data_IF_974228496776
#
_entry.id   IF_974228496776
#
_cell.length_a   1.000
_cell.length_b   1.000
_cell.length_c   1.000
_cell.angle_alpha   90.00
_cell.angle_beta   90.00
_cell.angle_gamma   90.00
#
_symmetry.space_group_name_H-M   'P 1'
#
loop_
_entity.id
_entity.type
_entity.pdbx_description
1 polymer ?
#
# COMPACT_ATOMS: atom_id res chain seq x y z
N UNK A 1 23.09 -10.04 -21.74
CA UNK A 1 23.48 -9.84 -20.70
C UNK A 1 22.82 -8.08 -20.90
N UNK A 2 21.18 -8.31 -19.59
CA UNK A 2 20.82 -6.66 -19.53
C UNK A 2 21.90 -6.17 -18.64
N UNK A 3 22.52 -4.59 -18.92
CA UNK A 3 22.76 -4.06 -18.02
C UNK A 3 21.44 -4.05 -16.72
N UNK A 4 22.23 -4.02 -15.75
CA UNK A 4 21.19 -3.68 -14.13
C UNK A 4 20.59 -2.61 -14.38
N UNK A 5 19.40 -2.07 -14.60
CA UNK A 5 18.56 -1.03 -14.36
C UNK A 5 19.05 -0.21 -13.77
N UNK A 6 19.36 0.84 -13.78
CA UNK A 6 20.52 2.27 -12.75
C UNK A 6 18.99 1.92 -11.93
N UNK A 7 19.38 1.94 -10.80
CA UNK A 7 18.32 2.17 -9.21
C UNK A 7 18.10 3.83 -9.24
N UNK A 8 16.65 4.60 -9.85
CA UNK A 8 16.39 5.59 -9.94
C UNK A 8 16.12 6.00 -8.72
N UNK A 9 16.75 7.19 -8.01
CA UNK A 9 16.35 7.71 -6.56
C UNK A 9 15.18 8.60 -6.46
N UNK A 10 14.15 8.34 -6.09
CA UNK A 10 12.91 9.09 -6.09
C UNK A 10 13.32 10.34 -5.72
N UNK A 11 12.23 11.35 -5.53
CA UNK A 11 11.82 12.60 -5.59
C UNK A 11 11.02 13.08 -4.91
N UNK A 12 11.27 13.45 -3.36
CA UNK A 12 10.23 13.96 -2.40
C UNK A 12 9.33 14.57 -2.98
N UNK A 13 8.51 14.54 -3.23
CA UNK A 13 7.16 15.60 -3.49
C UNK A 13 6.00 16.02 -2.49
N UNK A 14 5.19 16.90 -3.04
CA UNK A 14 4.38 17.19 -1.59
C UNK A 14 3.22 17.69 -2.83
N UNK A 15 1.52 17.03 -1.96
CA UNK A 15 0.18 17.53 -3.14
C UNK A 15 -0.18 18.10 -1.57
N UNK A 16 -1.16 18.94 -2.06
CA UNK A 16 -2.13 19.98 -0.92
C UNK A 16 -3.28 19.08 -1.29
N UNK A 17 -3.50 18.35 0.37
CA UNK A 17 -4.85 17.63 0.63
C UNK A 17 -5.31 18.47 1.63
N UNK A 18 -6.45 18.10 2.28
CA UNK A 18 -7.33 18.93 2.94
C UNK A 18 -6.76 18.72 4.63
N UNK A 19 -6.14 19.62 5.42
CA UNK A 19 -5.53 20.00 6.36
C UNK A 19 -3.41 20.20 6.37
N UNK A 20 -3.68 20.15 4.78
CA UNK A 20 -1.58 20.53 4.81
C UNK A 20 -1.46 19.44 3.73
N UNK A 21 -0.21 19.25 3.75
CA UNK A 21 0.38 18.76 2.47
C UNK A 21 0.75 17.35 2.58
N UNK A 22 0.03 16.00 1.49
CA UNK A 22 0.46 15.14 1.58
C UNK A 22 1.79 14.74 0.91
N UNK A 23 2.86 14.25 1.73
CA UNK A 23 4.22 14.25 1.32
C UNK A 23 4.17 12.24 0.04
N UNK A 24 4.99 12.67 -1.27
CA UNK A 24 5.24 11.37 -1.62
C UNK A 24 6.44 11.10 -2.24
N UNK A 25 6.47 10.17 -2.81
CA UNK A 25 8.02 9.88 -3.50
C UNK A 25 7.80 9.95 -4.88
N UNK A 26 7.84 9.94 -5.63
CA UNK A 26 8.28 10.20 -7.18
C UNK A 26 9.12 9.70 -7.94
N UNK A 27 8.96 8.98 -9.00
CA UNK A 27 9.87 8.19 -9.85
C UNK A 27 9.64 8.43 -11.15
N UNK A 28 10.45 9.29 -11.65
CA UNK A 28 9.95 9.69 -13.53
C UNK A 28 10.17 8.54 -14.48
N UNK A 29 9.25 8.49 -15.39
CA UNK A 29 9.59 7.81 -16.62
C UNK A 29 10.55 8.17 -17.40
N UNK A 30 10.93 7.49 -18.65
CA UNK A 30 11.60 7.87 -19.66
C UNK A 30 10.80 8.66 -20.82
N UNK A 31 9.30 8.49 -20.77
CA UNK A 31 8.58 9.54 -21.68
C UNK A 31 7.19 10.38 -20.67
N UNK A 32 6.81 11.68 -21.29
CA UNK A 32 5.91 12.15 -20.48
C UNK A 32 4.88 11.69 -20.07
N UNK A 33 4.20 11.05 -21.18
CA UNK A 33 2.76 10.55 -22.02
C UNK A 33 3.00 8.71 -21.61
N UNK A 34 4.11 8.37 -20.13
CA UNK A 34 3.90 6.83 -19.79
C UNK A 34 2.63 7.23 -18.70
N UNK A 35 2.28 5.59 -18.68
CA UNK A 35 1.58 5.82 -17.38
C UNK A 35 1.69 5.81 -16.02
N UNK A 36 0.91 6.48 -15.42
CA UNK A 36 0.71 6.88 -13.77
C UNK A 36 0.34 5.55 -13.16
N UNK A 37 1.27 5.67 -12.21
CA UNK A 37 1.09 4.28 -10.97
C UNK A 37 1.32 4.49 -9.81
N UNK A 38 0.22 4.91 -9.14
CA UNK A 38 -0.16 5.33 -7.84
C UNK A 38 -0.09 4.13 -6.87
N UNK A 39 1.21 4.12 -5.88
CA UNK A 39 1.33 2.87 -5.12
C UNK A 39 1.17 3.28 -3.38
N UNK A 40 -0.14 2.96 -2.86
CA UNK A 40 -0.92 2.62 -1.35
C UNK A 40 0.00 1.83 -0.79
N UNK A 41 0.29 1.88 0.35
CA UNK A 41 1.06 1.31 1.48
C UNK A 41 -0.17 0.82 2.71
N UNK A 42 0.02 0.11 3.26
CA UNK A 42 -0.24 -1.02 4.57
C UNK A 42 -0.53 0.23 5.83
N UNK A 43 -1.14 -0.15 6.76
CA UNK A 43 -1.66 0.32 7.73
C UNK A 43 -0.46 1.16 8.83
N UNK A 44 0.30 0.55 9.17
CA UNK A 44 1.65 0.41 9.46
C UNK A 44 2.78 1.03 9.17
N UNK A 45 2.93 1.10 7.59
CA UNK A 45 3.72 1.28 6.64
C UNK A 45 3.91 3.00 5.94
N UNK A 46 4.79 2.66 5.06
CA UNK A 46 5.50 4.48 4.64
C UNK A 46 5.19 4.16 3.07
N UNK A 47 6.17 5.21 2.13
CA UNK A 47 5.93 5.23 0.71
C UNK A 47 6.79 4.31 0.44
N UNK A 48 8.25 4.63 1.49
CA UNK A 48 9.55 3.74 1.04
C UNK A 48 9.28 2.29 0.72
N UNK A 49 8.49 1.64 0.94
CA UNK A 49 7.97 -0.19 1.22
C UNK A 49 7.99 -0.56 -0.27
N UNK A 50 7.69 0.52 -0.98
CA UNK A 50 7.69 0.22 -2.84
C UNK A 50 8.96 0.63 -3.96
N UNK A 51 9.99 0.83 -2.65
CA UNK A 51 10.88 1.18 -3.77
C UNK A 51 11.42 -0.03 -4.71
N UNK A 52 11.56 -1.22 -4.08
CA UNK A 52 11.58 -2.50 -5.33
C UNK A 52 10.65 -2.82 -6.05
N UNK A 53 9.41 -2.26 -5.90
CA UNK A 53 8.12 -2.42 -7.52
C UNK A 53 8.11 -1.07 -7.81
N UNK A 54 8.91 0.11 -7.48
CA UNK A 54 9.14 0.67 -8.17
C UNK A 54 10.75 1.02 -9.21
N UNK A 55 11.73 0.43 -8.78
CA UNK A 55 12.27 -0.22 -9.10
C UNK A 55 12.38 -0.97 -10.64
N UNK A 56 11.52 -2.00 -10.38
CA UNK A 56 10.62 -2.60 -11.34
C UNK A 56 10.06 -2.47 -12.55
N UNK A 57 9.43 -1.00 -12.30
CA UNK A 57 8.49 -0.25 -13.54
C UNK A 57 9.76 1.30 -13.88
N UNK A 58 10.81 0.81 -13.44
CA UNK A 58 11.34 2.07 -13.86
C UNK A 58 11.34 2.41 -15.41
N UNK A 59 11.09 3.97 -15.84
CA UNK A 59 11.10 4.33 -16.62
C UNK A 59 10.28 3.74 -17.57
N UNK A 60 9.01 2.62 -17.64
CA UNK A 60 8.41 2.22 -18.47
C UNK A 60 6.94 3.34 -17.86
N UNK A 61 6.79 3.50 -16.75
CA UNK A 61 5.99 4.34 -15.83
C UNK A 61 6.73 5.64 -14.70
N UNK A 62 5.16 6.43 -14.72
CA UNK A 62 5.28 7.64 -13.84
C UNK A 62 5.17 6.91 -12.28
N UNK A 63 5.83 6.95 -11.86
CA UNK A 63 5.41 6.15 -10.22
C UNK A 63 5.29 6.98 -9.37
N UNK A 64 3.96 7.11 -8.40
CA UNK A 64 3.94 8.01 -7.17
C UNK A 64 3.85 7.18 -6.06
N UNK A 65 4.40 7.31 -4.83
CA UNK A 65 3.80 6.41 -3.51
C UNK A 65 3.63 7.75 -2.37
N UNK A 66 2.59 7.96 -1.80
CA UNK A 66 2.21 8.76 -1.19
C UNK A 66 2.60 7.84 0.01
N UNK A 67 3.30 8.64 1.58
CA UNK A 67 2.86 8.43 2.63
C UNK A 67 1.72 8.72 3.21
N UNK A 68 0.64 7.32 3.64
CA UNK A 68 -0.90 8.22 3.51
C UNK A 68 -0.60 8.87 5.03
N UNK A 69 -1.71 9.78 4.99
CA UNK A 69 -2.37 10.22 6.38
C UNK A 69 -1.82 9.60 7.82
N UNK A 70 -0.78 10.51 8.86
CA UNK A 70 -0.78 10.11 9.72
C UNK A 70 0.65 9.10 9.89
N UNK A 71 1.42 8.66 8.62
CA UNK A 71 2.44 7.99 8.58
C UNK A 71 3.45 8.46 7.81
N UNK A 72 4.72 8.38 7.93
CA UNK A 72 6.14 8.39 7.43
C UNK A 72 6.29 10.18 7.43
N UNK A 73 6.09 10.84 6.43
CA UNK A 73 6.20 12.08 6.59
C UNK A 73 5.33 13.20 6.02
N UNK A 74 3.93 12.19 6.21
CA UNK A 74 2.52 13.11 6.42
C UNK A 74 2.20 12.51 7.65
N UNK A 75 2.89 12.23 8.78
CA UNK A 75 2.44 12.38 9.82
C UNK A 75 1.77 13.10 10.92
N UNK A 76 2.11 14.67 10.11
CA UNK A 76 1.99 15.81 10.77
C UNK A 76 0.30 16.08 10.33
N UNK A 77 -0.47 15.43 9.15
CA UNK A 77 -1.57 15.58 8.74
C UNK A 77 -2.60 15.12 9.96
N UNK A 78 -3.46 16.63 10.33
CA UNK A 78 -4.71 16.47 11.24
C UNK A 78 -5.65 15.36 11.10
N UNK A 79 -6.26 14.86 11.83
CA UNK A 79 -7.63 13.89 11.64
C UNK A 79 -8.88 14.75 10.73
N UNK A 80 -9.50 14.06 10.02
CA UNK A 80 -10.34 12.86 10.10
C UNK A 80 -9.07 11.60 9.60
N UNK A 81 -9.13 10.42 10.66
CA UNK A 81 -8.55 9.47 9.56
C UNK A 81 -9.53 8.57 9.26
N UNK A 82 -9.40 7.56 8.60
CA UNK A 82 -10.38 6.29 8.20
C UNK A 82 -9.98 6.03 6.48
N UNK A 83 -10.74 5.22 5.99
CA UNK A 83 -10.33 4.44 4.50
C UNK A 83 -11.15 5.87 3.63
N UNK A 84 -12.11 6.90 4.30
CA UNK A 84 -12.65 7.52 3.18
C UNK A 84 -12.16 9.10 3.17
N UNK A 85 -11.17 9.74 3.98
CA UNK A 85 -10.01 10.24 4.23
C UNK A 85 -8.90 10.08 3.45
N UNK A 86 -8.36 8.56 3.51
CA UNK A 86 -7.35 8.70 2.55
C UNK A 86 -8.03 8.32 1.03
N UNK A 87 -8.80 7.68 0.60
CA UNK A 87 -9.33 8.20 -0.50
C UNK A 87 -9.57 9.31 -0.98
N UNK A 88 -9.89 10.29 -0.33
CA UNK A 88 -9.88 11.62 -0.53
C UNK A 88 -8.62 11.88 -0.99
N UNK A 89 -7.40 11.81 -0.46
CA UNK A 89 -6.14 12.54 -0.35
C UNK A 89 -5.53 11.40 -1.65
N UNK A 90 -5.91 10.82 -1.97
CA UNK A 90 -5.69 9.97 -3.34
C UNK A 90 -6.22 10.43 -4.11
N UNK A 91 -7.49 10.62 -4.10
CA UNK A 91 -8.37 11.21 -4.79
C UNK A 91 -7.81 13.02 -5.55
N UNK A 92 -7.27 13.95 -5.00
CA UNK A 92 -6.34 14.76 -4.84
C UNK A 92 -5.31 14.94 -5.78
N UNK A 93 -4.47 13.59 -5.10
CA UNK A 93 -2.85 13.39 -5.51
C UNK A 93 -3.19 13.03 -7.36
N UNK A 94 -4.30 11.82 -7.88
CA UNK A 94 -4.62 11.99 -8.88
C UNK A 94 -5.06 13.07 -9.71
N UNK A 95 -5.75 14.15 -9.14
CA UNK A 95 -6.09 15.06 -9.79
C UNK A 95 -5.12 15.81 -10.06
N UNK A 96 -3.97 16.21 -9.08
CA UNK A 96 -2.87 16.95 -9.18
C UNK A 96 -2.22 16.89 -10.81
N UNK A 97 -1.76 15.15 -10.57
CA UNK A 97 -1.23 14.72 -12.02
C UNK A 97 -1.80 14.47 -13.01
N UNK A 98 -3.12 14.37 -13.14
CA UNK A 98 -3.90 14.10 -13.95
C UNK A 98 -4.40 16.10 -14.90
N UNK A 99 -5.23 16.37 -13.94
CA UNK A 99 -5.69 17.96 -13.82
C UNK A 99 -5.31 19.20 -14.80
N UNK A 100 -3.66 18.80 -13.97
CA UNK A 100 -2.95 20.44 -14.35
C UNK A 100 -1.86 19.71 -15.87
N UNK A 101 -1.95 18.65 -16.17
CA UNK A 101 -1.32 18.14 -17.19
C UNK A 101 -1.59 17.66 -18.73
N UNK A 102 -1.85 18.98 -19.53
CA UNK A 102 -1.68 19.15 -20.51
C UNK A 102 -0.33 17.86 -21.01
N UNK A 103 -0.07 17.52 -20.52
CA UNK A 103 0.98 16.42 -20.39
C UNK A 103 0.61 15.25 -18.83
N UNK A 104 -0.45 14.56 -19.27
CA UNK A 104 -1.08 13.72 -18.32
C UNK A 104 -1.19 12.53 -18.89
N UNK A 105 -0.93 11.61 -18.23
CA UNK A 105 -0.72 10.16 -18.31
C UNK A 105 -2.20 9.76 -19.17
N UNK A 106 -2.24 8.78 -20.30
CA UNK A 106 -3.92 8.67 -20.55
C UNK A 106 -4.12 7.64 -20.33
N UNK A 107 -3.59 6.74 -19.31
CA UNK A 107 -3.63 5.52 -18.26
C UNK A 107 -2.84 5.55 -16.81
N UNK A 108 -3.96 5.71 -15.92
CA UNK A 108 -3.41 5.64 -14.28
C UNK A 108 -4.17 4.39 -14.03
N UNK A 109 -3.00 3.81 -13.10
CA UNK A 109 -3.60 1.90 -12.65
C UNK A 109 -3.20 2.53 -11.13
N UNK A 110 -4.39 2.30 -10.19
CA UNK A 110 -4.00 2.48 -8.23
C UNK A 110 -3.81 1.06 -8.07
N UNK A 111 -2.37 0.99 -7.29
CA UNK A 111 -2.27 -0.44 -6.68
C UNK A 111 -2.41 -0.62 -5.39
N UNK A 112 -2.59 -0.99 -4.49
CA UNK A 112 -2.74 -0.92 -3.06
C UNK A 112 -2.43 -2.11 -2.15
N UNK A 113 -1.46 -2.01 -1.24
CA UNK A 113 -1.27 -2.97 -0.28
C UNK A 113 -2.00 -3.12 1.01
N UNK A 114 -2.12 -4.52 1.68
CA UNK A 114 -3.11 -4.26 2.80
C UNK A 114 -4.38 -3.16 2.59
N UNK A 115 -4.23 -2.38 4.29
CA UNK A 115 -5.12 -0.82 3.80
C UNK A 115 -4.88 -0.34 2.71
N UNK A 116 -4.02 -0.09 1.73
CA UNK A 116 -3.85 0.70 0.46
C UNK A 116 -4.55 0.27 -0.70
N UNK A 117 -5.06 -0.86 -0.52
CA UNK A 117 -5.95 -2.06 -1.32
C UNK A 117 -6.93 -1.45 -1.11
N UNK A 118 -7.89 -1.26 -0.06
CA UNK A 118 -9.29 -0.86 0.91
C UNK A 118 -9.00 0.72 0.65
N UNK A 119 -8.23 1.56 0.48
CA UNK A 119 -8.41 2.77 -0.10
C UNK A 119 -8.21 3.01 -1.33
N UNK A 120 -7.54 2.18 -2.14
CA UNK A 120 -7.54 1.94 -3.72
C UNK A 120 -9.37 1.61 -4.11
N UNK A 121 -9.73 0.55 -3.62
CA UNK A 121 -11.01 0.50 -3.60
C UNK A 121 -12.10 1.18 -3.99
N UNK A 122 -12.06 2.10 -2.73
CA UNK A 122 -12.84 3.16 -2.57
C UNK A 122 -12.99 4.48 -2.96
N UNK A 123 -11.60 4.66 -3.16
CA UNK A 123 -11.37 5.48 -4.16
C UNK A 123 -11.69 5.76 -5.90
N UNK A 124 -11.72 4.74 -6.11
CA UNK A 124 -12.13 3.87 -7.39
C UNK A 124 -13.47 4.21 -7.82
N UNK A 125 -14.07 3.62 -6.70
CA UNK A 125 -15.47 3.29 -6.12
C UNK A 125 -16.18 4.55 -6.24
N UNK A 126 -15.85 5.24 -5.52
CA UNK A 126 -15.72 6.85 -4.94
C UNK A 126 -15.60 8.09 -5.97
N UNK A 127 -14.70 9.22 -5.42
CA UNK A 127 -14.22 10.55 -5.91
C UNK A 127 -13.38 9.91 -7.05
N UNK A 128 -12.79 8.91 -7.04
CA UNK A 128 -11.48 9.17 -8.23
C UNK A 128 -12.19 8.55 -9.99
N UNK A 129 -13.39 7.81 -9.54
CA UNK A 129 -14.28 7.34 -10.46
C UNK A 129 -13.65 7.85 -11.73
N UNK A 130 -13.40 7.29 -13.11
CA UNK A 130 -13.29 7.86 -13.66
C UNK A 130 -11.71 8.81 -14.20
N UNK A 131 -11.22 8.37 -13.37
CA UNK A 131 -9.45 8.87 -13.06
C UNK A 131 -8.87 7.49 -12.99
N UNK A 132 -9.24 6.80 -12.30
CA UNK A 132 -8.86 5.69 -12.67
C UNK A 132 -9.13 4.43 -13.56
N UNK A 133 -8.06 3.37 -14.37
CA UNK A 133 -8.61 2.94 -15.25
C UNK A 133 -8.07 1.20 -15.00
N UNK A 134 -7.11 1.00 -14.17
CA UNK A 134 -7.19 -0.02 -13.35
C UNK A 134 -6.63 -0.16 -12.12
N UNK A 135 -6.96 -1.12 -11.27
CA UNK A 135 -6.79 -1.37 -10.42
C UNK A 135 -5.49 -3.28 -10.09
N UNK A 136 -4.45 -2.70 -8.84
CA UNK A 136 -3.89 -4.16 -8.66
C UNK A 136 -4.18 -4.06 -6.89
N UNK A 137 -4.72 -5.09 -6.41
CA UNK A 137 -4.94 -5.24 -5.43
C UNK A 137 -4.13 -6.29 -4.43
N UNK A 138 -3.29 -5.74 -3.51
CA UNK A 138 -1.87 -6.66 -3.28
C UNK A 138 -2.27 -7.12 -1.63
N UNK A 139 -2.46 -8.51 -1.58
CA UNK A 139 -3.41 -9.27 -0.08
C UNK A 139 -3.89 -7.73 0.70
N UNK A 140 -4.72 -7.14 0.13
CA UNK A 140 -5.70 -6.54 0.51
C UNK A 140 -6.92 -6.14 -0.50
N UNK A 141 -7.55 -4.97 0.36
CA UNK A 141 -8.74 -4.18 -0.57
C UNK A 141 -10.10 -5.08 -1.34
N UNK A 142 -10.32 -6.31 -0.38
CA UNK A 142 -11.65 -6.93 -0.23
C UNK A 142 -11.82 -7.44 1.11
N UNK A 143 -12.77 -7.54 0.97
CA UNK A 143 -13.74 -8.11 2.85
C UNK A 143 -12.68 -8.88 3.02
N UNK A 144 -12.47 -8.27 4.42
CA UNK A 144 -12.01 -9.30 5.37
C UNK A 144 -13.60 -10.23 5.79
N UNK A 145 -13.10 -11.70 6.15
CA UNK A 145 -14.92 -12.14 7.15
C UNK A 145 -14.48 -11.91 9.21
N UNK A 146 -14.93 -10.68 9.05
CA UNK A 146 -15.12 -10.52 10.26
C UNK A 146 -16.26 -10.83 11.26
N UNK A 147 -15.75 -11.28 12.43
CA UNK A 147 -17.00 -11.38 13.05
C UNK A 147 -18.40 -10.86 13.60
N UNK A 148 -19.37 -10.47 13.14
CA UNK A 148 -20.16 -9.71 13.88
C UNK A 148 -20.30 -9.07 14.86
N UNK A 149 -19.72 -9.82 16.47
CA UNK A 149 -19.12 -9.58 17.73
C UNK A 149 -18.01 -9.39 18.08
N UNK A 150 -17.16 -9.39 17.29
CA UNK A 150 -15.68 -9.35 17.01
C UNK A 150 -15.55 -8.02 17.87
N UNK A 151 -14.22 -7.62 18.94
CA UNK A 151 -13.58 -6.60 19.35
C UNK A 151 -13.26 -6.25 18.40
N UNK A 152 -12.85 -4.73 18.16
CA UNK A 152 -12.00 -4.14 17.17
C UNK A 152 -10.55 -4.06 17.85
N UNK A 153 -10.11 -3.49 18.60
CA UNK A 153 -9.13 -3.19 19.43
C UNK A 153 -8.47 -5.00 19.80
N UNK A 154 -8.83 -6.25 20.13
CA UNK A 154 -8.89 -7.22 19.91
C UNK A 154 -8.56 -7.93 18.66
N UNK A 155 -9.44 -7.44 17.64
CA UNK A 155 -8.43 -7.44 16.27
C UNK A 155 -7.44 -7.57 15.63
N UNK A 156 -7.32 -6.02 15.81
CA UNK A 156 -6.31 -5.55 15.08
C UNK A 156 -5.01 -6.02 16.48
N UNK A 157 -5.22 -5.84 17.36
CA UNK A 157 -4.03 -6.67 17.86
C UNK A 157 -3.71 -7.86 17.34
N UNK A 158 -4.68 -8.91 17.13
CA UNK A 158 -4.38 -9.92 16.46
C UNK A 158 -3.90 -10.20 15.02
N UNK A 159 -4.40 -9.22 14.63
CA UNK A 159 -3.72 -8.86 13.01
C UNK A 159 -2.32 -7.98 12.70
N UNK A 160 -2.19 -7.12 13.98
CA UNK A 160 -1.25 -6.29 13.51
C UNK A 160 0.18 -6.56 14.67
N UNK A 161 -0.22 -7.46 15.73
CA UNK A 161 0.50 -8.07 16.84
C UNK A 161 1.93 -7.23 17.17
N UNK A 162 3.15 -7.53 17.36
CA UNK A 162 4.52 -6.76 17.05
C UNK A 162 4.27 -5.86 16.61
N UNK A 163 3.48 -5.32 15.54
CA UNK A 163 4.08 -4.28 14.71
C UNK A 163 2.92 -3.17 15.75
N UNK A 164 2.24 -3.08 16.32
CA UNK A 164 1.69 -2.07 17.54
C UNK A 164 2.39 -1.86 18.47
N UNK A 165 3.41 -2.82 19.14
CA UNK A 165 3.79 -2.51 20.15
C UNK A 165 4.81 -1.38 19.60
N UNK A 166 5.68 -1.53 18.39
CA UNK A 166 6.79 -0.62 18.02
C UNK A 166 6.02 1.38 18.25
N UNK A 167 5.07 0.89 17.87
CA UNK A 167 3.64 2.37 18.07
C UNK A 167 4.39 3.34 19.23
N UNK A 168 4.17 2.62 20.36
CA UNK A 168 5.08 2.91 21.51
C UNK A 168 5.99 3.21 22.34
N UNK A 169 7.40 2.32 21.52
CA UNK A 169 8.42 2.18 21.76
C UNK A 169 9.29 3.53 21.63
N UNK A 170 10.20 3.52 21.84
CA UNK A 170 11.38 4.46 21.75
C UNK A 170 12.52 3.53 22.11
N UNK A 171 13.37 4.26 20.70
CA UNK A 171 14.85 3.67 20.62
C UNK A 171 15.97 4.29 20.41
N UNK A 172 17.04 3.86 21.10
CA UNK A 172 18.62 4.46 21.30
C UNK A 172 19.07 5.05 20.20
N UNK A 173 19.13 4.26 19.33
CA UNK A 173 19.26 4.22 17.89
C UNK A 173 19.07 3.34 16.39
N UNK A 174 19.15 3.65 15.34
CA UNK A 174 18.66 3.00 14.59
C UNK A 174 19.23 1.10 14.32
N UNK A 175 20.46 1.11 14.54
CA UNK A 175 20.38 -0.44 15.38
C UNK A 175 19.74 -1.39 16.30
N UNK A 176 19.50 -0.40 17.64
CA UNK A 176 18.20 -0.97 18.43
C UNK A 176 16.63 -1.33 17.83
N UNK A 177 16.45 -0.25 16.53
CA UNK A 177 15.10 -0.07 15.51
C UNK A 177 15.52 -1.13 14.89
N UNK A 178 16.73 -1.73 13.94
CA UNK A 178 17.15 -3.00 13.09
C UNK A 178 16.76 -4.27 13.86
N UNK A 179 17.43 -3.84 15.33
CA UNK A 179 17.43 -5.49 16.27
C UNK A 179 15.83 -6.01 16.42
N UNK A 180 15.07 -5.04 16.95
CA UNK A 180 13.67 -5.29 17.16
C UNK A 180 12.87 -5.78 15.36
N UNK A 181 13.40 -5.84 14.73
CA UNK A 181 12.40 -5.80 13.46
C UNK A 181 13.32 -7.53 13.07
N UNK A 182 14.60 -7.62 13.79
CA UNK A 182 15.24 -8.84 13.16
C UNK A 182 14.43 -10.02 13.93
N UNK A 183 13.36 -9.76 14.99
CA UNK A 183 12.62 -10.72 15.43
C UNK A 183 11.11 -11.07 14.79
N UNK A 184 11.00 -10.13 14.03
CA UNK A 184 9.51 -10.01 13.59
C UNK A 184 9.32 -10.81 12.38
N UNK A 185 8.47 -11.71 12.25
CA UNK A 185 8.07 -12.97 11.28
C UNK A 185 8.63 -12.92 9.93
N UNK A 186 8.13 -11.89 9.06
CA UNK A 186 7.74 -11.16 8.05
C UNK A 186 8.96 -10.21 7.34
N UNK A 187 9.36 -9.26 8.45
CA UNK A 187 10.10 -8.29 8.23
C UNK A 187 11.37 -9.15 8.04
N UNK A 188 11.93 -9.57 9.60
CA UNK A 188 12.91 -10.13 9.92
C UNK A 188 13.84 -10.93 8.87
N UNK A 189 13.18 -11.47 8.56
CA UNK A 189 14.17 -12.16 7.19
C UNK A 189 14.59 -11.61 6.08
N UNK A 190 14.33 -9.95 5.91
CA UNK A 190 14.60 -8.99 5.09
C UNK A 190 15.57 -7.53 5.46
N UNK A 191 15.81 -7.60 7.13
CA UNK A 191 15.71 -6.85 7.95
C UNK A 191 17.54 -6.19 7.00
N UNK A 192 18.37 -7.28 6.67
CA UNK A 192 19.77 -6.58 5.63
C UNK A 192 19.30 -6.05 4.40
N UNK A 193 18.06 -5.83 3.85
CA UNK A 193 18.13 -5.78 2.85
C UNK A 193 17.93 -4.09 2.51
N UNK A 194 18.79 -3.50 1.69
CA UNK A 194 18.92 -2.03 1.85
C UNK A 194 17.70 -1.41 1.34
N UNK A 195 16.57 -2.12 0.71
CA UNK A 195 15.14 -1.33 0.30
C UNK A 195 14.23 -1.49 1.51
N UNK A 196 14.65 -2.36 2.41
CA UNK A 196 13.81 -2.80 3.62
C UNK A 196 14.71 -1.72 5.15
N UNK A 197 16.18 -1.68 4.96
CA UNK A 197 16.64 -0.64 5.56
C UNK A 197 16.79 0.72 5.35
N UNK A 198 15.79 1.13 4.27
CA UNK A 198 15.30 2.55 3.45
C UNK A 198 13.61 2.73 4.23
N UNK A 199 12.93 1.79 3.76
CA UNK A 199 11.87 1.74 4.72
C UNK A 199 11.85 1.95 5.72
N UNK A 200 12.60 0.86 6.56
CA UNK A 200 12.44 1.19 8.28
C UNK A 200 13.42 2.85 8.61
N UNK A 201 14.07 3.27 8.11
CA UNK A 201 14.41 4.93 8.18
C UNK A 201 13.22 5.57 8.01
N UNK A 202 12.64 5.48 7.31
CA UNK A 202 11.85 6.14 6.97
C UNK A 202 10.49 6.65 7.72
N UNK A 203 10.32 5.42 8.20
CA UNK A 203 9.68 5.89 9.87
C UNK A 203 9.86 6.35 10.95
N UNK A 204 11.01 6.40 10.93
CA UNK A 204 11.44 6.89 11.70
C UNK A 204 10.91 8.66 12.21
N UNK A 205 11.40 9.05 13.28
CA UNK A 205 11.04 10.41 14.03
C UNK A 205 11.81 11.09 15.18
N UNK A 206 12.56 11.77 15.32
CA UNK A 206 12.80 12.27 16.79
C UNK A 206 14.62 12.17 16.70
N UNK A 207 15.21 12.26 17.81
CA UNK A 207 16.91 12.51 17.86
C UNK A 207 17.07 10.89 19.08
N UNK A 208 18.29 9.91 18.45
CA UNK A 208 18.60 9.31 19.43
C UNK A 208 19.39 9.89 20.99
N UNK A 209 18.97 9.50 21.76
CA UNK A 209 17.75 7.90 22.62
C UNK A 209 16.86 8.10 22.03
N UNK A 210 15.85 9.01 21.31
CA UNK A 210 14.63 9.22 21.36
C UNK A 210 13.84 8.98 19.82
N UNK A 211 14.53 7.75 19.29
CA UNK A 211 13.97 7.81 18.23
C UNK A 211 12.68 6.71 18.06
N UNK A 212 11.66 6.80 17.43
CA UNK A 212 10.20 6.50 17.22
C UNK A 212 9.81 6.13 16.03
N UNK A 213 8.66 5.43 16.04
CA UNK A 213 8.08 5.17 14.85
C UNK A 213 7.42 6.84 14.55
N UNK A 214 6.90 7.79 13.12
CA UNK A 214 6.43 8.69 12.97
C UNK A 214 4.68 8.27 12.69
N UNK A 215 4.57 6.95 12.93
CA UNK A 215 3.26 6.35 12.35
C UNK A 215 2.69 6.23 13.89
N UNK A 216 1.08 7.56 13.72
CA UNK A 216 0.70 7.50 14.32
C UNK A 216 -0.43 6.83 15.20
N UNK A 217 -0.67 6.26 16.28
CA UNK A 217 -1.34 5.27 16.97
C UNK A 217 -2.80 5.75 16.82
N UNK A 218 -3.32 7.12 17.00
CA UNK A 218 -4.86 7.38 16.81
C UNK A 218 -4.95 6.78 15.03
N UNK A 219 -4.11 7.19 14.14
CA UNK A 219 -4.29 6.72 12.91
C UNK A 219 -5.13 5.58 12.65
N UNK A 220 -3.95 4.64 12.93
CA UNK A 220 -4.13 3.15 12.67
C UNK A 220 -5.36 2.86 13.40
N UNK A 221 -5.69 2.82 15.02
CA UNK A 221 -7.07 2.63 15.26
C UNK A 221 -8.38 2.90 14.95
N UNK A 222 -8.37 4.17 13.98
CA UNK A 222 -9.42 4.67 13.14
C UNK A 222 -9.44 4.25 12.23
N UNK A 223 -8.21 3.76 11.25
CA UNK A 223 -8.40 3.49 10.27
C UNK A 223 -8.28 1.90 10.28
N UNK A 224 -7.76 0.98 11.18
CA UNK A 224 -7.88 0.05 11.31
C UNK A 224 -9.50 -0.57 11.85
N UNK A 225 -10.28 -0.10 12.74
CA UNK A 225 -11.36 -0.20 13.00
C UNK A 225 -12.50 0.09 11.35
N UNK A 226 -11.75 0.87 10.75
CA UNK A 226 -13.05 1.56 9.68
C UNK A 226 -12.59 0.64 8.27
N UNK A 227 -11.48 -0.24 8.32
CA UNK A 227 -10.88 -1.44 7.10
C UNK A 227 -12.28 -2.73 7.61
N UNK A 228 -12.37 -2.83 9.04
CA UNK A 228 -12.38 -4.30 9.69
C UNK A 228 -14.46 -3.46 9.46
N UNK A 229 -14.86 -2.69 9.19
CA UNK A 229 -16.36 -2.46 9.32
C UNK A 229 -17.15 -1.63 8.41
N UNK A 230 -15.70 -1.27 7.66
CA UNK A 230 -16.61 -0.27 6.60
C UNK A 230 -17.43 -1.34 5.16
N UNK A 231 -19.26 -0.53 5.64
CA UNK A 231 -19.68 -1.07 4.96
C UNK A 231 -19.26 -0.86 3.10
N UNK A 232 -18.84 0.03 3.01
CA UNK A 232 -18.62 0.48 1.87
C UNK A 232 -17.61 -0.17 0.58
N UNK A 233 -16.82 -1.16 1.61
CA UNK A 233 -15.93 -1.84 1.33
C UNK A 233 -16.47 -3.12 0.50
N UNK A 234 -17.91 -3.59 1.75
CA UNK A 234 -18.08 -5.02 0.97
C UNK A 234 -18.83 -4.63 0.21
N UNK A 235 -20.03 -3.31 0.11
CA UNK A 235 -20.57 -2.95 -1.06
C UNK A 235 -19.86 -3.29 -2.52
N UNK A 236 -18.59 -2.45 -2.31
CA UNK A 236 -18.19 -2.08 -3.81
C UNK A 236 -17.11 -3.21 -4.29
N UNK A 237 -17.01 -4.28 -3.99
CA UNK A 237 -16.14 -5.68 -4.03
C UNK A 237 -16.75 -6.23 -5.62
N UNK A 238 -18.19 -6.14 -5.82
CA UNK A 238 -18.66 -6.54 -6.64
C UNK A 238 -18.86 -6.07 -7.75
N UNK A 239 -19.24 -4.50 -7.47
CA UNK A 239 -19.39 -3.69 -8.54
C UNK A 239 -17.94 -1.90 -8.83
N UNK A 240 -17.30 -2.90 -8.76
CA UNK A 240 -15.75 -2.20 -9.35
C UNK A 240 -16.10 -1.79 -10.29
N UNK A 241 -15.30 -0.42 -10.75
CA UNK A 241 -15.96 0.49 -12.19
C UNK A 241 -14.80 0.13 -13.06
N UNK A 242 -13.62 -0.82 -12.96
CA UNK A 242 -12.57 -0.91 -13.44
C UNK A 242 -12.21 -2.62 -13.20
N UNK A 243 -11.46 -3.05 -14.01
CA UNK A 243 -10.96 -4.40 -13.99
C UNK A 243 -9.56 -4.07 -12.44
N UNK A 244 -10.15 -5.51 -12.21
CA UNK A 244 -9.02 -5.40 -10.47
C UNK A 244 -8.03 -6.65 -10.35
N UNK A 245 -6.79 -6.64 -10.23
CA UNK A 245 -6.39 -8.14 -9.97
C UNK A 245 -5.62 -8.09 -9.09
N UNK A 246 -6.42 -8.78 -7.82
CA UNK A 246 -6.20 -9.08 -6.83
C UNK A 246 -4.85 -10.22 -6.69
N UNK A 247 -3.56 -9.86 -6.21
CA UNK A 247 -2.51 -11.02 -5.92
C UNK A 247 -2.53 -11.09 -4.58
N UNK A 248 -2.90 -12.60 -4.07
CA UNK A 248 -2.57 -12.48 -2.53
C UNK A 248 -1.40 -13.64 -2.22
N UNK A 249 -0.97 -13.46 -1.22
CA UNK A 249 0.25 -14.33 -0.35
C UNK A 249 -0.51 -15.54 0.52
N UNK A 250 0.50 -16.48 -0.25
CA UNK A 250 0.27 -18.19 0.76
C UNK A 250 0.19 -18.13 2.31
N UNK A 251 0.53 -17.25 2.30
CA UNK A 251 0.77 -17.01 4.43
C UNK A 251 0.86 -15.62 4.87
N UNK A 252 0.41 -15.45 5.85
CA UNK A 252 0.07 -14.06 6.60
C UNK A 252 0.84 -13.48 7.10
N UNK A 253 0.68 -12.67 7.98
CA UNK A 253 1.52 -11.11 8.46
C UNK A 253 2.20 -12.08 9.87
N UNK A 254 2.07 -13.05 10.60
CA UNK A 254 2.81 -14.14 11.13
C UNK A 254 3.57 -14.65 10.19
N UNK A 255 3.62 -14.96 9.21
CA UNK A 255 4.13 -16.36 9.01
C UNK A 255 3.66 -17.62 8.44
N UNK A 256 2.05 -17.47 9.43
CA UNK A 256 1.72 -18.89 9.21
C UNK A 256 1.29 -18.85 7.63
N UNK A 257 0.00 -20.38 8.31
CA UNK A 257 -1.15 -20.41 6.56
C UNK A 257 -2.27 -20.87 7.64
N UNK A 258 -3.07 -20.41 6.64
CA UNK A 258 -3.93 -19.66 5.61
C UNK A 258 -3.18 -18.33 5.91
N UNK A 259 -3.13 -17.47 4.55
CA UNK A 259 -2.93 -15.96 4.20
C UNK A 259 -3.91 -15.44 4.94
N UNK A 260 -4.27 -13.55 4.26
CA UNK A 260 -5.68 -13.21 4.36
C UNK A 260 -6.24 -13.45 3.88
N UNK A 261 -5.94 -14.02 2.58
CA UNK A 261 -6.88 -15.21 0.93
C UNK A 261 -6.45 -16.39 1.19
N UNK A 262 -7.16 -17.27 0.74
CA UNK A 262 -7.36 -18.51 -0.12
C UNK A 262 -8.37 -18.60 -0.88
N UNK A 263 -8.21 -19.91 -1.51
CA UNK A 263 -9.08 -19.44 -2.58
C UNK A 263 -10.83 -20.46 -2.29
N UNK A 264 -10.62 -20.80 -0.81
CA UNK A 264 -11.95 -20.87 0.06
C UNK A 264 -12.97 -19.81 0.25
N UNK A 265 -11.97 -19.08 0.59
CA UNK A 265 -12.76 -17.49 1.23
C UNK A 265 -12.83 -16.56 -0.26
N UNK A 266 -11.87 -16.99 -1.12
CA UNK A 266 -12.11 -15.97 -2.58
C UNK A 266 -13.82 -16.69 -3.29
N UNK A 267 -13.94 -17.81 -3.48
CA UNK A 267 -14.99 -18.99 -3.78
C UNK A 267 -16.03 -18.09 -3.35
N UNK A 268 -15.78 -17.72 -1.67
CA UNK A 268 -17.21 -17.47 -1.21
C UNK A 268 -17.74 -16.17 -1.34
N UNK A 269 -16.75 -15.18 -2.16
CA UNK A 269 -16.95 -13.53 -2.32
C UNK A 269 -17.99 -13.61 -3.50
N UNK A 270 -18.05 -14.52 -4.06
CA UNK A 270 -19.10 -14.12 -5.19
C UNK A 270 -18.39 -13.70 -6.35
N UNK A 271 -17.20 -13.40 -6.59
CA UNK A 271 -16.57 -12.89 -7.44
C UNK A 271 -17.02 -13.22 -8.91
N UNK A 272 -17.58 -14.15 -9.17
CA UNK A 272 -17.72 -14.76 -10.61
C UNK A 272 -18.40 -13.57 -11.51
N UNK A 273 -18.15 -13.11 -12.57
CA UNK A 273 -18.72 -11.64 -13.06
C UNK A 273 -18.68 -10.88 -12.65
N UNK A 274 -17.76 -10.50 -11.61
CA UNK A 274 -17.05 -9.29 -11.38
C UNK A 274 -15.81 -8.64 -12.15
N UNK A 275 -15.47 -7.57 -12.06
CA UNK A 275 -14.09 -7.05 -12.63
C UNK A 275 -12.86 -7.37 -12.10
N UNK A 276 -13.31 -8.69 -10.72
CA UNK A 276 -12.00 -9.14 -9.97
C UNK A 276 -11.34 -10.11 -10.40
N UNK A 277 -10.11 -10.40 -10.90
CA UNK A 277 -9.18 -11.15 -11.12
C UNK A 277 -8.80 -11.68 -9.56
N UNK A 278 -8.27 -12.89 -9.11
CA UNK A 278 -7.24 -13.36 -8.50
C UNK A 278 -6.82 -14.20 -8.32
N UNK A 279 -4.68 -13.81 -8.17
CA UNK A 279 -4.08 -14.91 -8.56
C UNK A 279 -3.06 -14.96 -7.45
N UNK A 280 -3.03 -16.07 -6.89
CA UNK A 280 -1.67 -16.75 -5.97
C UNK A 280 -0.25 -16.03 -6.03
N UNK A 281 0.27 -16.00 -5.29
CA UNK A 281 1.91 -15.72 -5.66
C UNK A 281 2.54 -16.47 -4.30
N UNK A 282 2.72 -17.95 -5.02
CA UNK A 282 3.56 -18.71 -4.15
C UNK A 282 4.68 -18.86 -3.64
N UNK A 283 4.73 -19.12 -2.19
CA UNK A 283 5.81 -18.98 -1.38
C UNK A 283 6.38 -17.50 -0.57
N UNK A 284 5.69 -16.64 -0.71
CA UNK A 284 5.25 -15.42 -0.41
C UNK A 284 4.53 -15.54 1.25
N UNK A 285 4.48 -13.94 1.95
CA UNK A 285 3.71 -13.73 2.89
C UNK A 285 3.14 -12.07 3.15
N UNK A 286 2.60 -11.69 3.82
CA UNK A 286 1.92 -10.53 3.71
C UNK A 286 3.44 -9.25 3.34
N UNK A 287 3.68 -9.48 3.81
CA UNK A 287 5.24 -8.30 3.43
C UNK A 287 6.17 -8.79 2.21
N UNK A 288 6.74 -9.95 2.28
CA UNK A 288 7.50 -10.28 1.45
C UNK A 288 7.04 -10.13 -0.34
N UNK A 289 5.64 -10.25 -0.36
CA UNK A 289 5.19 -9.83 -1.86
C UNK A 289 5.52 -8.58 -2.33
N UNK A 290 6.26 -7.27 -1.46
CA UNK A 290 6.61 -6.13 -1.56
C UNK A 290 8.43 -6.66 -2.36
N UNK A 291 8.73 -7.44 -1.36
CA UNK A 291 10.28 -7.30 -1.32
C UNK A 291 10.54 -8.27 -2.26
N UNK A 292 10.41 -9.25 -2.09
CA UNK A 292 10.85 -10.68 -2.94
C UNK A 292 10.75 -10.61 -4.47
N UNK A 293 11.82 -11.36 -4.93
CA UNK A 293 11.70 -11.31 -6.12
C UNK A 293 10.19 -11.80 -6.92
N UNK A 294 9.82 -12.80 -6.46
CA UNK A 294 8.73 -13.39 -6.93
C UNK A 294 7.36 -12.40 -7.11
N UNK A 295 7.30 -11.80 -5.87
CA UNK A 295 6.24 -10.30 -5.10
C UNK A 295 6.52 -9.70 -6.38
N UNK A 296 7.26 -9.09 -5.99
CA UNK A 296 8.14 -7.68 -7.05
C UNK A 296 7.67 -7.88 -8.49
N UNK A 297 8.21 -9.20 -8.87
CA UNK A 297 7.42 -9.60 -10.44
C UNK A 297 6.28 -10.09 -10.91
N UNK A 298 5.21 -10.17 -9.56
CA UNK A 298 3.79 -10.27 -10.06
C UNK A 298 3.47 -8.59 -10.11
N UNK A 299 3.36 -7.85 -8.92
CA UNK A 299 2.84 -6.74 -8.84
C UNK A 299 3.20 -5.96 -10.46
N UNK A 300 4.44 -5.73 -10.78
CA UNK A 300 5.07 -5.54 -11.76
C UNK A 300 4.33 -5.68 -12.61
N UNK A 301 3.76 -7.33 -13.43
CA UNK A 301 3.38 -7.87 -14.39
C UNK A 301 1.83 -7.25 -14.52
N UNK A 302 0.99 -7.02 -13.14
CA UNK A 302 -0.13 -7.04 -13.08
C UNK A 302 -0.15 -5.33 -13.57
N UNK A 303 0.36 -4.72 -12.48
CA UNK A 303 0.61 -3.25 -13.28
C UNK A 303 0.48 -3.22 -15.13
N UNK A 304 1.55 -3.56 -15.32
CA UNK A 304 1.63 -3.68 -17.05
C UNK A 304 0.73 -4.00 -17.59
N UNK A 305 -0.15 -5.56 -17.01
CA UNK A 305 -1.08 -5.30 -17.80
C UNK A 305 -2.57 -5.15 -17.63
N UNK A 306 -2.89 -4.00 -16.47
CA UNK A 306 -3.32 -3.19 -16.45
C UNK A 306 -3.65 -2.11 -16.86
N UNK A 307 -2.35 -1.56 -17.01
CA UNK A 307 -1.70 -0.75 -18.26
C UNK A 307 -2.39 -0.73 -19.80
N UNK A 308 -2.40 -1.54 -19.93
CA UNK A 308 -2.60 -2.43 -21.70
C UNK A 308 -4.10 -2.09 -21.87
N UNK A 309 -4.72 -2.50 -20.64
CA UNK A 309 -6.08 -2.64 -21.15
C UNK A 309 -7.51 -1.76 -21.00
N UNK A 310 -5.91 -0.45 -20.48
CA UNK A 310 -6.97 0.62 -20.16
C UNK A 310 -6.91 1.33 -21.54
N UNK A 311 -6.31 0.72 -22.89
CA UNK A 311 -6.21 1.39 -24.17
C UNK A 311 -7.30 0.96 -24.88
#
# INVERSE_FOLDING_TARGET
VSTPAEVRTPEEITVAVAGGDLAALYWAADAPAAPLVVLLHGITSNAMVWAPVAAALAGECQVVAPDLRGRGRSAGLPAPYGLGAHAADVTALLQAFGADAGAGADVTVLVGHSMGGFVATLATAGNARGLVHGLVLVDGGLPLPVPPAADTDTMLAAFLGPTLDRLGATFPDEAAVRSFWADHPTVGPWVDDPAVAAFLARDLTGEGPQLRSAVSPEAVRVDGADMLRNEAVLETTTGLPVPANLLWATRGMDGGTPGLYDEVRLAGMGLTGSHVTAREVPGTDHDSLLWSAPGVAAIAAAVREAAVRAD
#
